data_IF_558502877436
#
_entry.id   IF_558502877436
#
_cell.length_a   1.000
_cell.length_b   1.000
_cell.length_c   1.000
_cell.angle_alpha   90.00
_cell.angle_beta   90.00
_cell.angle_gamma   90.00
#
_symmetry.space_group_name_H-M   'P 1'
#
loop_
_entity.id
_entity.type
_entity.pdbx_description
1 polymer ?
#
# COMPACT_ATOMS: atom_id res chain seq x y z
N UNK A 1 6.81 -4.37 -12.32
CA UNK A 1 7.55 -2.76 -13.13
C UNK A 1 5.67 -2.30 -13.14
N UNK A 2 5.59 -0.66 -13.33
CA UNK A 2 4.68 -0.25 -13.21
C UNK A 2 5.04 0.65 -14.67
N UNK A 3 3.55 0.53 -15.24
CA UNK A 3 3.16 1.80 -16.49
C UNK A 3 3.23 2.72 -16.43
N UNK A 4 4.33 3.43 -16.87
CA UNK A 4 4.53 4.90 -16.27
C UNK A 4 4.33 5.82 -17.99
N UNK A 5 4.55 5.21 -19.15
CA UNK A 5 4.08 5.98 -20.57
C UNK A 5 3.46 4.76 -21.25
N UNK A 6 2.04 5.20 -21.77
CA UNK A 6 1.63 4.34 -22.39
C UNK A 6 0.87 5.23 -23.86
N UNK A 7 0.27 4.51 -24.63
CA UNK A 7 -1.24 6.04 -25.59
C UNK A 7 -2.09 5.37 -24.97
N UNK A 8 -3.01 6.42 -25.17
CA UNK A 8 -4.20 7.00 -24.41
C UNK A 8 -4.96 5.91 -24.80
N UNK A 9 -4.70 5.50 -26.19
CA UNK A 9 -5.91 4.41 -27.07
C UNK A 9 -5.33 3.49 -26.66
N UNK A 10 -4.72 3.03 -26.51
CA UNK A 10 -4.46 1.66 -25.80
C UNK A 10 -4.36 0.96 -24.42
N UNK A 11 -4.42 1.76 -23.73
CA UNK A 11 -4.47 1.84 -22.14
C UNK A 11 -5.48 2.72 -21.27
N UNK A 12 -5.97 2.33 -20.13
CA UNK A 12 -6.86 2.92 -19.39
C UNK A 12 -6.19 2.46 -17.39
N UNK A 13 -6.82 3.66 -17.18
CA UNK A 13 -6.72 3.90 -15.84
C UNK A 13 -7.43 2.71 -15.28
N UNK A 14 -7.48 1.84 -14.51
CA UNK A 14 -8.26 0.79 -13.44
C UNK A 14 -8.83 2.05 -12.42
N UNK A 15 -9.84 2.03 -11.87
CA UNK A 15 -10.12 2.73 -10.95
C UNK A 15 -10.36 2.17 -9.82
N UNK A 16 -9.23 2.11 -8.80
CA UNK A 16 -9.33 1.46 -7.48
C UNK A 16 -9.26 2.69 -6.45
N UNK A 17 -9.88 2.09 -5.53
CA UNK A 17 -9.32 3.29 -4.49
C UNK A 17 -7.78 3.29 -3.89
N UNK A 18 -7.04 2.24 -3.98
CA UNK A 18 -5.93 2.63 -3.60
C UNK A 18 -4.97 2.18 -4.90
N UNK A 19 -4.55 3.44 -5.71
CA UNK A 19 -3.18 3.05 -6.61
C UNK A 19 -3.89 3.09 -7.93
N UNK A 20 -3.57 3.80 -8.77
CA UNK A 20 -3.88 4.12 -10.14
C UNK A 20 -2.98 3.05 -10.71
N UNK A 21 -3.56 1.59 -11.42
CA UNK A 21 -2.97 0.71 -11.83
C UNK A 21 -3.33 1.32 -13.49
N UNK A 22 -2.12 1.36 -14.50
CA UNK A 22 -2.75 1.22 -15.96
C UNK A 22 -2.38 -0.19 -16.55
N UNK A 23 -4.00 -0.16 -17.39
CA UNK A 23 -3.97 -1.81 -17.84
C UNK A 23 -4.29 -1.15 -19.55
N UNK A 24 -3.25 -2.14 -20.09
CA UNK A 24 -3.14 -2.55 -21.36
C UNK A 24 -4.36 -2.85 -21.79
N UNK A 25 -4.70 -2.59 -23.10
CA UNK A 25 -5.70 -3.08 -23.43
C UNK A 25 -5.32 -3.73 -24.88
N UNK A 26 -3.90 -3.37 -25.43
CA UNK A 26 -3.41 -4.13 -26.42
C UNK A 26 -1.61 -3.93 -26.71
N UNK A 27 -0.79 -4.25 -27.05
CA UNK A 27 0.00 -4.45 -27.41
C UNK A 27 1.22 -4.83 -26.47
N UNK A 28 2.53 -4.81 -26.01
CA UNK A 28 3.60 -5.18 -25.43
C UNK A 28 4.40 -4.26 -24.60
N UNK A 29 4.61 -4.87 -23.34
CA UNK A 29 5.39 -3.92 -22.08
C UNK A 29 6.63 -3.93 -23.00
N UNK A 30 7.33 -2.45 -22.59
CA UNK A 30 8.85 -2.44 -22.65
C UNK A 30 9.19 -2.05 -21.52
N UNK A 31 10.60 -2.77 -20.97
CA UNK A 31 11.17 -2.15 -19.70
C UNK A 31 12.05 -1.28 -20.30
N UNK A 32 12.10 -0.33 -19.66
CA UNK A 32 13.33 0.85 -20.07
C UNK A 32 14.35 0.77 -19.17
N UNK A 33 15.49 0.77 -19.50
CA UNK A 33 16.97 0.28 -18.95
C UNK A 33 17.33 1.16 -18.23
N UNK A 34 17.20 2.17 -18.02
CA UNK A 34 17.54 3.51 -17.19
C UNK A 34 16.52 3.61 -16.59
N UNK A 35 16.45 3.69 -14.50
CA UNK A 35 15.48 4.34 -13.96
C UNK A 35 15.19 5.80 -13.90
N UNK A 36 13.44 5.63 -13.16
CA UNK A 36 13.18 7.10 -13.37
C UNK A 36 13.83 7.75 -11.86
N UNK A 37 14.39 8.98 -11.67
CA UNK A 37 14.59 9.41 -10.53
C UNK A 37 13.22 10.13 -10.15
N UNK A 38 12.80 9.67 -9.02
CA UNK A 38 12.07 10.41 -8.09
C UNK A 38 11.80 11.16 -7.07
N UNK A 39 12.17 12.69 -7.15
CA UNK A 39 12.43 13.56 -6.21
C UNK A 39 11.37 13.97 -5.24
N UNK A 40 10.75 13.62 -4.36
CA UNK A 40 9.44 14.09 -3.61
C UNK A 40 10.03 14.78 -2.36
N UNK A 41 10.46 16.45 -2.55
CA UNK A 41 10.95 17.01 -1.89
C UNK A 41 9.90 17.56 -0.82
N UNK A 42 8.83 16.56 0.30
CA UNK A 42 8.16 17.03 0.86
C UNK A 42 8.88 17.15 2.47
N UNK A 43 8.19 17.57 3.16
CA UNK A 43 8.28 17.77 4.50
C UNK A 43 7.45 16.71 5.28
N UNK A 44 8.04 16.23 6.65
CA UNK A 44 6.99 15.35 7.47
C UNK A 44 5.03 15.61 7.39
N UNK A 45 4.96 17.21 7.62
CA UNK A 45 3.24 17.57 7.60
C UNK A 45 2.82 16.63 6.36
N UNK A 46 3.54 16.90 5.83
CA UNK A 46 2.96 16.89 4.29
C UNK A 46 2.84 15.09 3.98
N UNK A 47 3.45 14.56 4.03
CA UNK A 47 3.59 12.95 4.41
C UNK A 47 2.73 12.21 5.78
N UNK A 48 2.78 12.69 6.47
CA UNK A 48 1.26 12.30 7.18
C UNK A 48 0.18 12.43 7.09
N UNK A 49 0.16 13.62 6.48
CA UNK A 49 -1.26 14.28 5.77
C UNK A 49 -1.78 12.86 4.85
N UNK A 50 -0.58 12.83 3.81
CA UNK A 50 -0.92 11.89 2.72
C UNK A 50 -1.22 10.25 2.83
N UNK A 51 -0.61 10.39 4.37
CA UNK A 51 -0.86 8.32 4.31
C UNK A 51 -2.18 8.19 5.61
N UNK A 52 -2.51 9.36 5.71
CA UNK A 52 -3.77 9.73 6.64
C UNK A 52 -4.72 9.38 5.31
N UNK A 53 -4.80 10.18 4.35
CA UNK A 53 -5.24 10.10 3.11
C UNK A 53 -5.58 8.45 2.43
N UNK A 54 -4.05 8.28 2.58
CA UNK A 54 -4.31 6.92 2.19
C UNK A 54 -4.60 5.68 3.17
N UNK A 55 -4.62 6.18 4.33
CA UNK A 55 -5.28 4.72 5.43
C UNK A 55 -6.67 4.84 5.08
N UNK A 56 -7.62 5.93 5.15
CA UNK A 56 -8.75 6.32 4.40
C UNK A 56 -9.35 5.07 2.96
N UNK A 57 -8.33 5.41 2.35
CA UNK A 57 -8.84 4.31 1.03
C UNK A 57 -8.55 3.27 1.32
N UNK A 58 -7.33 2.61 1.74
CA UNK A 58 -7.57 1.30 2.77
C UNK A 58 -8.58 0.66 3.22
N UNK A 59 -8.64 1.39 3.99
CA UNK A 59 -9.95 1.05 4.75
C UNK A 59 -11.28 1.04 3.87
N UNK A 60 -11.49 2.07 3.18
CA UNK A 60 -12.44 1.95 2.03
C UNK A 60 -12.00 0.35 1.33
N UNK A 61 -10.98 0.08 0.81
CA UNK A 61 -10.58 -1.37 -0.11
C UNK A 61 -11.07 -2.56 1.18
N UNK A 62 -10.80 -2.13 2.53
CA UNK A 62 -11.26 -3.15 3.46
C UNK A 62 -12.64 -3.74 3.74
N UNK A 63 -13.59 -2.83 3.69
CA UNK A 63 -14.79 -3.24 3.36
C UNK A 63 -15.48 -3.40 2.15
N UNK A 64 -15.09 -2.77 0.79
CA UNK A 64 -15.82 -3.12 -0.51
C UNK A 64 -14.94 -4.13 -0.83
N UNK A 65 -16.11 -5.02 -0.94
CA UNK A 65 -15.70 -6.80 -2.20
C UNK A 65 -15.13 -6.59 -3.09
N UNK A 66 -14.52 -5.43 -3.18
CA UNK A 66 -13.73 -5.08 -4.76
C UNK A 66 -12.13 -5.66 -5.13
N UNK A 67 -11.82 -6.00 -3.78
CA UNK A 67 -10.97 -7.28 -3.92
C UNK A 67 -10.59 -8.60 -4.66
N UNK A 68 -12.40 -8.90 -4.67
CA UNK A 68 -12.94 -10.18 -5.44
C UNK A 68 -12.66 -10.06 -7.23
N UNK A 69 -12.57 -8.32 -7.51
CA UNK A 69 -12.39 -8.65 -9.21
C UNK A 69 -11.04 -8.72 -9.70
N UNK A 70 -10.26 -8.99 -9.47
CA UNK A 70 -8.81 -8.35 -9.55
C UNK A 70 -8.54 -10.72 -10.38
N UNK A 71 -9.06 -11.05 -11.22
CA UNK A 71 -8.55 -12.34 -12.06
C UNK A 71 -7.27 -12.27 -12.62
N UNK A 72 -7.02 -11.03 -12.98
CA UNK A 72 -5.84 -11.08 -14.18
C UNK A 72 -4.84 -9.99 -13.64
N UNK A 73 -4.25 -10.08 -12.76
CA UNK A 73 -3.13 -9.69 -12.00
C UNK A 73 -2.07 -10.71 -11.95
N UNK A 74 -0.21 -9.74 -12.41
CA UNK A 74 0.70 -11.32 -12.23
C UNK A 74 0.87 -12.32 -11.16
N UNK A 75 1.29 -12.91 -10.90
CA UNK A 75 1.37 -13.94 -10.31
C UNK A 75 2.16 -13.39 -8.58
N UNK A 76 3.07 -12.43 -9.11
CA UNK A 76 3.72 -11.64 -7.70
C UNK A 76 2.86 -11.10 -6.95
N UNK A 77 1.39 -10.05 -8.05
CA UNK A 77 0.65 -9.90 -7.08
C UNK A 77 -0.37 -10.34 -6.15
N UNK A 78 -0.90 -11.52 -7.15
CA UNK A 78 -1.95 -12.69 -6.30
C UNK A 78 -1.47 -13.03 -5.27
N UNK A 79 0.20 -13.72 -4.75
CA UNK A 79 0.78 -14.26 -3.86
C UNK A 79 0.83 -12.95 -2.81
N UNK A 80 1.06 -11.51 -3.03
CA UNK A 80 1.13 -10.38 -2.13
C UNK A 80 -0.78 -10.48 -1.56
N UNK A 81 -1.57 -10.59 -2.42
CA UNK A 81 -2.88 -10.50 -1.80
C UNK A 81 -3.29 -11.34 -1.22
N UNK A 82 -2.66 -12.89 -1.69
CA UNK A 82 -2.93 -14.34 -0.56
C UNK A 82 -2.64 -13.83 0.51
N UNK A 83 -1.58 -13.66 0.54
CA UNK A 83 -0.69 -13.19 1.80
C UNK A 83 -0.96 -11.81 2.69
N UNK A 84 -1.76 -11.05 2.17
CA UNK A 84 -1.95 -9.89 3.05
C UNK A 84 -3.59 -10.15 3.18
N UNK A 85 -4.32 -10.87 2.90
CA UNK A 85 -6.19 -11.47 3.22
C UNK A 85 -5.90 -12.81 4.24
N UNK A 86 -5.15 -13.84 3.54
CA UNK A 86 -5.12 -14.82 4.29
C UNK A 86 -4.67 -14.74 5.27
N UNK A 87 -3.45 -14.08 5.67
CA UNK A 87 -2.50 -14.39 7.03
C UNK A 87 -2.86 -12.89 7.56
N UNK A 88 -2.31 -11.54 7.09
CA UNK A 88 -2.16 -10.56 7.30
C UNK A 88 -3.09 -10.16 8.26
N UNK A 89 -4.47 -9.75 7.14
CA UNK A 89 -5.50 -9.38 8.49
C UNK A 89 -6.05 -10.64 9.30
N UNK A 90 -5.98 -10.95 9.45
CA UNK A 90 -6.01 -12.68 10.20
C UNK A 90 -5.72 -12.70 11.99
N UNK A 91 -4.52 -11.54 11.31
CA UNK A 91 -3.13 -11.06 12.62
C UNK A 91 -4.17 -10.43 13.97
N UNK A 92 -4.21 -10.09 14.48
CA UNK A 92 -4.41 -9.57 15.89
C UNK A 92 -4.18 -7.94 15.27
N UNK A 93 -5.07 -6.85 15.45
CA UNK A 93 -4.39 -5.18 14.92
C UNK A 93 -3.73 -5.11 16.25
N UNK A 94 -3.09 -3.71 15.61
CA UNK A 94 -1.43 -3.26 15.74
C UNK A 94 -0.20 -4.24 15.97
N UNK A 95 -0.41 -6.00 16.37
CA UNK A 95 0.30 -6.70 16.69
C UNK A 95 0.84 -6.77 15.00
N UNK A 96 0.16 -7.02 13.80
CA UNK A 96 0.51 -6.65 12.91
C UNK A 96 1.42 -5.72 12.36
N UNK A 97 0.93 -4.17 12.87
CA UNK A 97 1.91 -3.31 12.30
C UNK A 97 3.03 -3.31 13.22
N UNK A 98 3.18 -3.94 13.99
CA UNK A 98 4.37 -3.88 15.07
C UNK A 98 5.58 -5.18 14.47
N UNK A 99 4.93 -6.40 13.77
CA UNK A 99 5.66 -7.41 13.31
C UNK A 99 5.92 -6.75 11.97
N UNK A 100 5.50 -5.80 11.09
CA UNK A 100 5.69 -5.39 10.16
C UNK A 100 6.86 -3.96 10.09
N UNK A 101 6.89 -3.44 11.18
CA UNK A 101 8.17 -2.29 11.74
C UNK A 101 9.11 -3.21 12.02
N UNK A 102 9.45 -4.19 12.24
CA UNK A 102 10.10 -5.31 12.92
C UNK A 102 10.71 -5.99 11.96
N UNK A 103 10.28 -6.96 10.57
CA UNK A 103 10.44 -6.90 9.71
C UNK A 103 11.32 -5.92 9.02
N UNK A 104 11.06 -4.73 8.54
CA UNK A 104 11.76 -3.48 8.08
C UNK A 104 13.26 -3.26 8.78
N UNK A 105 12.66 -3.02 9.73
CA UNK A 105 13.75 -2.49 10.65
C UNK A 105 15.13 -3.65 10.80
N UNK A 106 14.61 -5.03 11.50
CA UNK A 106 15.65 -6.06 11.44
C UNK A 106 15.87 -6.93 9.94
N UNK A 107 14.90 -7.40 9.62
CA UNK A 107 15.25 -8.13 8.57
C UNK A 107 15.71 -7.25 7.08
N UNK A 108 14.98 -6.56 7.09
CA UNK A 108 15.07 -5.44 5.84
C UNK A 108 16.63 -4.62 6.21
N UNK A 109 17.12 -4.81 7.29
CA UNK A 109 18.70 -3.94 7.89
C UNK A 109 18.19 -2.11 7.71
N UNK A 110 17.17 -2.03 7.80
CA UNK A 110 16.66 -0.63 8.19
C UNK A 110 17.42 -0.23 9.09
N UNK A 111 18.37 -0.64 9.94
CA UNK A 111 18.92 0.00 11.04
C UNK A 111 20.40 0.21 10.75
N UNK A 112 20.50 -0.29 9.66
CA UNK A 112 21.99 0.13 8.92
C UNK A 112 22.05 1.72 8.31
N UNK A 113 20.28 2.06 7.82
CA UNK A 113 20.87 3.47 7.33
C UNK A 113 20.30 4.51 8.49
N UNK A 114 20.90 4.02 9.79
CA UNK A 114 20.90 4.97 10.97
C UNK A 114 19.32 5.38 11.27
N UNK A 115 19.43 6.98 12.20
CA UNK A 115 18.45 7.90 12.30
C UNK A 115 17.73 7.86 11.20
N UNK A 116 17.48 7.86 10.07
CA UNK A 116 16.66 8.06 8.78
C UNK A 116 15.91 6.68 8.87
N UNK A 117 17.07 5.45 8.09
CA UNK A 117 16.15 4.18 8.63
C UNK A 117 15.34 3.59 9.99
N UNK A 118 15.62 4.01 11.33
CA UNK A 118 14.84 4.12 11.79
C UNK A 118 13.20 5.02 11.61
N UNK A 119 13.51 6.33 11.17
CA UNK A 119 11.91 7.24 11.32
C UNK A 119 11.28 6.85 9.98
N UNK A 120 12.00 6.34 8.90
CA UNK A 120 11.10 5.53 8.11
C UNK A 120 11.01 4.29 8.19
N UNK A 121 11.63 3.61 8.64
CA UNK A 121 10.46 2.58 9.23
C UNK A 121 9.57 2.42 10.32
N UNK A 122 9.49 3.43 11.43
CA UNK A 122 8.43 3.86 12.07
C UNK A 122 7.24 4.40 11.19
N UNK A 123 7.65 5.52 10.91
CA UNK A 123 6.51 6.15 10.04
C UNK A 123 5.60 5.31 8.60
N UNK A 124 6.73 4.49 7.72
CA UNK A 124 5.69 3.62 6.73
C UNK A 124 4.90 2.51 6.91
N UNK A 125 6.02 1.76 8.34
CA UNK A 125 5.87 0.42 8.38
C UNK A 125 4.79 -0.03 9.83
N UNK A 126 4.99 1.14 11.05
CA UNK A 126 4.59 0.74 12.15
C UNK A 126 3.14 1.75 12.20
N UNK A 127 3.52 3.40 12.08
CA UNK A 127 2.95 4.12 12.32
C UNK A 127 1.59 4.35 11.47
N UNK A 128 1.82 4.14 10.12
CA UNK A 128 0.74 3.93 8.61
C UNK A 128 -0.35 3.18 8.64
N UNK A 129 0.53 1.77 9.35
CA UNK A 129 -0.56 0.67 9.25
C UNK A 129 -1.35 0.65 10.80
N UNK A 130 -0.82 1.27 11.38
CA UNK A 130 -1.54 1.44 12.85
C UNK A 130 -2.69 2.02 12.97
N UNK A 131 -2.45 3.21 12.12
CA UNK A 131 -3.45 4.22 11.65
C UNK A 131 -4.81 3.66 11.10
N UNK A 132 -4.11 2.87 10.00
CA UNK A 132 -5.07 2.10 9.08
C UNK A 132 -5.88 1.47 10.47
N UNK A 133 -5.52 0.35 10.95
CA UNK A 133 -6.26 -0.19 12.43
C UNK A 133 -6.83 0.32 13.10
N UNK A 134 -6.41 1.50 13.37
CA UNK A 134 -7.41 2.15 14.05
C UNK A 134 -8.83 2.75 13.88
N UNK A 135 -8.65 2.76 12.75
CA UNK A 135 -9.82 3.62 11.71
C UNK A 135 -10.48 2.80 11.12
N UNK A 136 -10.32 1.39 11.19
CA UNK A 136 -11.09 0.09 11.29
C UNK A 136 -11.40 0.21 12.23
N UNK A 137 -11.16 0.04 13.33
CA UNK A 137 -11.68 0.13 14.61
C UNK A 137 -12.89 0.72 14.86
N UNK A 138 -12.62 2.16 15.01
CA UNK A 138 -13.71 3.49 14.81
C UNK A 138 -14.37 2.93 14.17
N UNK A 139 -14.96 2.64 12.86
CA UNK A 139 -15.72 2.50 12.27
C UNK A 139 -16.40 1.39 12.66
N UNK A 140 -16.50 -0.17 13.09
CA UNK A 140 -16.78 -0.42 13.77
C UNK A 140 -17.45 -0.59 14.98
N UNK A 141 -16.87 0.82 15.93
CA UNK A 141 -17.36 0.82 16.84
C UNK A 141 -18.61 2.15 17.10
N UNK A 142 -18.75 2.97 15.61
CA UNK A 142 -19.35 3.49 14.84
C UNK A 142 -21.05 2.51 15.03
N UNK A 143 -20.45 1.78 13.93
CA UNK A 143 -21.70 0.58 13.35
C UNK A 143 -22.37 -0.52 14.46
N UNK A 144 -21.76 -0.37 15.75
CA UNK A 144 -22.22 -0.76 16.90
C UNK A 144 -23.15 -0.03 17.53
N UNK A 145 -22.63 1.17 17.57
CA UNK A 145 -24.16 2.49 18.20
C UNK A 145 -25.24 2.14 17.85
N UNK A 146 -25.38 2.12 16.54
CA UNK A 146 -26.87 2.11 15.90
C UNK A 146 -27.30 0.73 15.68
#
# INVERSE_FOLDING_TARGET
>A
CKINIFKKSKARFNERPLGDNIELSEGRYLQLKNDCLHYDYKNLSTFIHKHDWYADLEVQSYYSKLDNLEANISKAANVRKVLRNGIYYKLPRYFRAKMYYWYKFYIKLGFLDGEAGHVWAFLQAYFYRFVVDAKIAEQELMKNKN
#
